data_IF_080992910025
#
_entry.id   IF_080992910025
#
_cell.length_a   1.000
_cell.length_b   1.000
_cell.length_c   1.000
_cell.angle_alpha   90.00
_cell.angle_beta   90.00
_cell.angle_gamma   90.00
#
_symmetry.space_group_name_H-M   'P 1'
#
loop_
_entity.id
_entity.type
_entity.pdbx_description
1 polymer ?
#
# COMPACT_ATOMS: atom_id res chain seq x y z
N UNK A 1 -1.08 -20.53 8.65
CA UNK A 1 -2.52 -21.43 8.08
C UNK A 1 -2.61 -20.57 6.99
N UNK A 2 -3.09 -21.15 5.97
CA UNK A 2 -3.76 -20.04 4.35
C UNK A 2 -4.79 -19.64 4.50
N UNK A 3 -5.64 -19.87 5.50
CA UNK A 3 -6.82 -19.14 5.84
C UNK A 3 -6.74 -17.72 6.29
N UNK A 4 -7.46 -16.73 5.50
CA UNK A 4 -7.90 -15.39 5.75
C UNK A 4 -8.67 -15.31 7.55
N UNK A 5 -8.22 -14.60 8.35
CA UNK A 5 -8.50 -14.31 9.59
C UNK A 5 -9.89 -13.35 9.13
N UNK A 6 -10.11 -12.94 8.63
CA UNK A 6 -10.92 -11.61 8.28
C UNK A 6 -11.27 -11.65 6.69
N UNK A 7 -12.60 -11.40 6.20
CA UNK A 7 -12.83 -10.93 5.28
C UNK A 7 -11.92 -9.54 4.40
N UNK A 8 -11.53 -9.68 3.18
CA UNK A 8 -10.78 -8.56 2.84
C UNK A 8 -12.05 -6.61 2.99
N UNK A 9 -11.61 -6.22 3.39
CA UNK A 9 -12.09 -4.98 3.65
C UNK A 9 -12.02 -3.98 2.41
N UNK A 10 -12.24 -3.44 1.58
CA UNK A 10 -12.42 -3.00 0.25
C UNK A 10 -12.57 -1.64 0.66
N UNK A 11 -11.55 -0.68 -0.10
CA UNK A 11 -11.05 0.76 -0.29
C UNK A 11 -12.85 1.54 0.45
N UNK A 12 -13.64 1.52 -0.47
CA UNK A 12 -14.90 2.21 -0.33
C UNK A 12 -15.19 1.87 1.28
N UNK A 13 -14.85 1.05 2.19
CA UNK A 13 -15.67 0.73 3.46
C UNK A 13 -15.53 2.16 4.55
N UNK A 14 -16.57 2.55 5.03
CA UNK A 14 -16.23 3.55 5.91
C UNK A 14 -16.14 3.51 7.27
N UNK A 15 -16.31 2.16 7.42
CA UNK A 15 -15.78 1.35 8.92
C UNK A 15 -15.22 2.03 10.13
N UNK A 16 -14.26 2.93 9.60
CA UNK A 16 -13.18 3.27 10.07
C UNK A 16 -13.05 4.74 9.77
N UNK A 17 -14.11 5.24 9.53
CA UNK A 17 -14.08 7.05 9.51
C UNK A 17 -14.17 7.92 10.94
N UNK A 18 -14.91 7.27 11.68
CA UNK A 18 -14.27 7.93 13.03
C UNK A 18 -13.44 7.92 13.83
N UNK A 19 -12.62 6.07 13.92
CA UNK A 19 -11.30 6.56 14.04
C UNK A 19 -10.45 7.67 13.58
N UNK A 20 -10.19 7.89 12.14
CA UNK A 20 -9.49 8.65 11.28
C UNK A 20 -10.02 10.25 11.66
N UNK A 21 -11.15 10.20 11.58
CA UNK A 21 -11.77 11.93 12.37
C UNK A 21 -11.28 12.44 13.92
N UNK A 22 -11.14 11.40 14.24
CA UNK A 22 -10.32 11.48 16.05
C UNK A 22 -9.06 11.62 15.80
N UNK A 23 -7.95 10.83 14.67
CA UNK A 23 -6.28 11.43 14.69
C UNK A 23 -6.30 12.73 14.04
N UNK A 24 -7.17 12.88 13.18
CA UNK A 24 -7.52 14.72 13.02
C UNK A 24 -7.36 15.83 14.06
N UNK A 25 -8.72 15.21 14.57
CA UNK A 25 -8.92 16.01 16.22
C UNK A 25 -7.66 15.98 16.89
N UNK A 26 -7.23 15.44 17.34
CA UNK A 26 -5.76 15.12 18.25
C UNK A 26 -4.35 15.83 17.15
N UNK A 27 -4.57 16.31 16.23
CA UNK A 27 -3.59 17.12 15.64
C UNK A 27 -2.49 16.11 14.75
N UNK A 28 -3.19 14.40 14.59
CA UNK A 28 -2.19 13.67 13.80
C UNK A 28 -1.79 13.83 12.23
N UNK A 29 -3.00 14.74 11.74
CA UNK A 29 -2.97 14.69 9.93
C UNK A 29 -1.58 15.09 9.70
N UNK A 30 -1.15 16.14 9.84
CA UNK A 30 0.00 17.25 9.36
C UNK A 30 1.15 15.96 9.12
N UNK A 31 1.06 15.36 10.13
CA UNK A 31 2.31 14.00 10.48
C UNK A 31 2.21 12.79 9.39
N UNK A 32 1.00 12.57 9.49
CA UNK A 32 0.70 11.40 8.34
C UNK A 32 0.33 11.99 6.80
N UNK A 33 0.33 12.87 6.86
CA UNK A 33 0.56 13.66 5.54
C UNK A 33 2.31 13.46 5.07
N UNK A 34 2.91 14.42 6.07
CA UNK A 34 4.81 14.38 5.82
C UNK A 34 5.22 12.87 5.40
N UNK A 35 4.66 12.35 5.99
CA UNK A 35 5.47 11.30 6.47
C UNK A 35 4.88 9.82 5.02
N UNK A 36 3.68 10.27 4.56
CA UNK A 36 2.89 8.83 3.85
C UNK A 36 2.43 9.32 2.16
N UNK A 37 2.62 10.80 2.65
CA UNK A 37 2.16 11.35 1.32
C UNK A 37 0.15 11.72 1.26
N UNK A 38 0.03 11.06 2.09
CA UNK A 38 -1.45 11.06 1.65
C UNK A 38 -2.57 11.34 2.78
N UNK A 39 -3.86 12.33 2.36
CA UNK A 39 -4.66 13.21 3.51
C UNK A 39 -5.20 11.68 4.35
N UNK A 40 -5.44 11.51 5.52
CA UNK A 40 -5.69 10.70 6.44
C UNK A 40 -7.42 10.10 6.22
N UNK A 41 -7.60 9.23 5.62
CA UNK A 41 -8.49 8.72 5.23
C UNK A 41 -8.78 7.45 5.82
N UNK A 42 -10.27 6.97 5.78
CA UNK A 42 -10.74 5.26 6.04
C UNK A 42 -9.98 4.67 4.53
N UNK A 43 -10.03 5.25 3.42
CA UNK A 43 -10.09 5.07 2.49
C UNK A 43 -8.49 3.72 2.74
N UNK A 44 -7.75 4.35 2.98
CA UNK A 44 -6.09 3.38 3.48
C UNK A 44 -6.21 2.06 4.10
N UNK A 45 -5.47 1.06 4.35
CA UNK A 45 -5.40 0.37 4.97
C UNK A 45 -4.95 0.19 6.93
N UNK A 46 -4.24 1.57 7.57
CA UNK A 46 -3.98 1.34 8.70
C UNK A 46 -4.99 1.40 9.74
N UNK A 47 -6.06 1.97 9.49
CA UNK A 47 -7.76 1.87 10.20
C UNK A 47 -8.06 0.95 10.24
N UNK A 48 -8.14 -0.21 8.82
CA UNK A 48 -8.32 -1.24 9.05
C UNK A 48 -8.31 -2.40 9.07
N UNK A 49 -6.83 -2.29 9.40
CA UNK A 49 -5.84 -2.91 9.95
C UNK A 49 -6.26 -3.08 11.57
N UNK A 50 -5.95 -1.98 12.05
CA UNK A 50 -6.85 -1.75 13.32
C UNK A 50 -7.71 -1.90 13.91
N UNK A 51 -8.30 -2.17 13.16
CA UNK A 51 -10.04 -2.30 13.23
C UNK A 51 -9.77 -4.11 13.35
N UNK A 52 -9.47 -4.55 12.90
CA UNK A 52 -9.08 -6.34 12.47
C UNK A 52 -8.97 -6.68 13.96
N UNK A 53 -7.25 -6.31 14.19
CA UNK A 53 -6.90 -6.43 15.21
C UNK A 53 -7.70 -6.28 16.24
N UNK A 54 -8.28 -5.19 16.63
CA UNK A 54 -8.96 -4.92 17.50
C UNK A 54 -10.64 -5.78 17.44
N UNK A 55 -11.28 -6.10 16.71
CA UNK A 55 -12.41 -6.95 16.49
C UNK A 55 -12.66 -8.47 16.40
N UNK A 56 -11.46 -8.61 15.38
CA UNK A 56 -11.25 -10.07 15.23
C UNK A 56 -10.47 -10.99 16.72
N UNK A 57 -11.36 -12.16 17.41
CA UNK A 57 -11.16 -12.65 18.75
C UNK A 57 -9.52 -13.48 18.31
N UNK A 58 -8.52 -12.80 18.86
CA UNK A 58 -7.68 -13.84 19.26
C UNK A 58 -6.29 -12.98 17.96
N UNK A 59 -6.92 -12.13 17.08
CA UNK A 59 -5.88 -11.50 15.60
C UNK A 59 -4.70 -10.94 16.23
N UNK A 60 -4.86 -9.90 17.09
CA UNK A 60 -3.85 -8.84 17.71
C UNK A 60 -2.63 -9.97 18.66
N UNK A 61 -3.06 -10.68 19.35
CA UNK A 61 -2.23 -11.65 20.23
C UNK A 61 -1.09 -12.68 18.92
N UNK A 62 -1.97 -12.99 17.81
CA UNK A 62 -1.69 -13.71 17.18
C UNK A 62 -0.44 -12.85 16.03
N UNK A 63 -0.92 -11.45 15.93
CA UNK A 63 -0.32 -10.71 14.95
C UNK A 63 1.18 -10.65 15.97
N UNK A 64 0.95 -10.02 17.01
CA UNK A 64 2.12 -9.95 17.97
C UNK A 64 3.15 -10.98 18.20
N UNK A 65 2.50 -12.15 18.03
CA UNK A 65 3.58 -13.54 17.70
C UNK A 65 3.92 -14.12 16.64
N UNK A 66 3.63 -13.11 15.29
CA UNK A 66 4.12 -13.31 14.09
C UNK A 66 3.86 -14.33 13.49
N UNK A 67 2.44 -14.73 13.91
CA UNK A 67 1.70 -16.13 13.52
C UNK A 67 0.66 -15.13 12.33
N UNK A 68 0.02 -14.01 12.62
CA UNK A 68 -0.75 -13.43 11.04
C UNK A 68 0.05 -12.10 10.58
N UNK A 69 -0.15 -12.35 9.07
CA UNK A 69 0.57 -11.76 8.28
C UNK A 69 -0.76 -10.55 7.53
N UNK A 70 -0.26 -9.39 7.15
CA UNK A 70 -1.01 -8.46 6.35
C UNK A 70 -0.47 -8.84 5.41
N UNK A 71 -1.64 -8.27 4.21
CA UNK A 71 -1.23 -8.31 2.86
C UNK A 71 -2.11 -7.16 2.38
N UNK A 72 -2.07 -6.28 1.18
CA UNK A 72 -2.61 -5.67 0.29
C UNK A 72 -2.97 -6.99 -0.80
N UNK A 73 -4.07 -6.84 -2.19
CA UNK A 73 -4.40 -7.50 -2.81
C UNK A 73 -2.93 -8.41 -3.48
N UNK A 74 -2.09 -7.35 -4.10
CA UNK A 74 -0.33 -7.80 -4.78
C UNK A 74 -0.18 -9.16 -3.52
N UNK A 75 0.09 -8.68 -2.58
CA UNK A 75 0.65 -9.69 -1.62
C UNK A 75 0.32 -10.49 -1.48
N UNK A 76 -1.31 -10.84 -1.34
CA UNK A 76 -2.09 -11.95 -1.25
C UNK A 76 -1.87 -12.90 -2.40
N UNK A 77 -2.04 -12.46 -3.84
CA UNK A 77 -1.46 -12.99 -4.66
C UNK A 77 -0.45 -13.52 -4.76
N UNK A 78 0.76 -12.89 -4.45
CA UNK A 78 2.16 -13.63 -4.96
C UNK A 78 1.81 -14.70 -3.61
N UNK A 79 1.74 -14.09 -2.41
CA UNK A 79 1.61 -15.35 -1.42
C UNK A 79 0.95 -16.54 -2.10
N UNK A 80 -0.32 -16.32 -2.82
CA UNK A 80 -1.10 -17.94 -3.09
C UNK A 80 -0.21 -18.27 -4.41
N UNK A 81 0.35 -17.75 -5.72
CA UNK A 81 1.14 -18.22 -6.52
C UNK A 81 2.60 -18.91 -6.12
N UNK A 82 3.21 -17.98 -4.95
CA UNK A 82 4.13 -18.63 -4.33
C UNK A 82 4.11 -19.66 -3.29
N UNK A 83 2.84 -20.02 -2.94
CA UNK A 83 2.38 -21.43 -1.54
C UNK A 83 2.70 -20.54 -0.71
N UNK A 84 2.76 -19.94 -0.25
CA UNK A 84 3.23 -19.02 0.98
C UNK A 84 4.96 -18.87 1.21
N UNK A 85 5.60 -19.09 0.05
CA UNK A 85 7.34 -18.68 -0.16
C UNK A 85 7.71 -17.46 0.20
N UNK A 86 7.23 -16.59 0.04
CA UNK A 86 7.29 -15.06 -0.59
C UNK A 86 5.87 -14.20 0.27
N UNK A 87 6.66 -13.49 1.17
CA UNK A 87 5.76 -12.36 2.11
C UNK A 87 6.30 -10.64 1.59
N UNK A 88 5.58 -10.57 0.10
CA UNK A 88 6.76 -8.92 -0.21
C UNK A 88 5.04 -8.32 -1.04
N UNK A 89 5.37 -7.41 -0.56
CA UNK A 89 5.20 -5.80 -1.37
C UNK A 89 5.91 -4.94 -2.47
N UNK A 90 5.17 -4.16 -3.23
CA UNK A 90 5.99 -2.87 -3.63
C UNK A 90 5.81 -1.87 -3.19
N UNK A 91 6.59 -0.71 -3.05
CA UNK A 91 6.60 0.63 -2.99
C UNK A 91 5.49 1.49 -3.71
N UNK A 92 4.96 1.07 -4.34
CA UNK A 92 3.69 1.81 -4.73
C UNK A 92 2.24 1.31 -3.85
N UNK A 93 1.95 -0.17 -3.78
CA UNK A 93 1.52 -0.82 -2.90
C UNK A 93 1.32 -0.04 -1.54
N UNK A 94 2.70 -0.25 -1.08
CA UNK A 94 2.90 0.24 0.10
C UNK A 94 2.39 1.44 0.64
N UNK A 95 2.71 2.68 0.00
CA UNK A 95 2.60 3.92 -0.26
C UNK A 95 1.17 4.26 -0.03
N UNK A 96 0.59 3.01 -0.41
CA UNK A 96 -0.86 3.57 -0.52
C UNK A 96 -1.81 3.00 1.07
N UNK A 97 -1.09 2.00 1.55
CA UNK A 97 -1.40 1.73 2.79
C UNK A 97 -1.60 2.76 4.21
N UNK A 98 -1.41 3.72 4.66
CA UNK A 98 -0.89 4.70 5.24
C UNK A 98 0.13 4.23 6.45
N UNK A 99 1.01 3.52 6.46
CA UNK A 99 1.82 2.95 7.48
C UNK A 99 3.20 3.52 6.41
N UNK A 100 3.57 3.96 5.46
CA UNK A 100 4.90 3.92 4.51
C UNK A 100 5.16 5.06 4.24
N UNK A 101 6.56 5.23 4.53
CA UNK A 101 7.11 6.59 4.73
C UNK A 101 7.75 6.46 3.50
N UNK A 102 7.00 7.48 2.33
CA UNK A 102 7.46 7.34 1.19
C UNK A 102 8.33 8.35 0.64
N UNK A 103 9.50 8.75 1.75
CA UNK A 103 11.16 9.56 1.54
C UNK A 103 11.92 8.44 2.17
N UNK A 104 11.39 7.52 3.11
CA UNK A 104 12.80 6.75 3.31
C UNK A 104 12.62 5.46 2.87
N UNK A 105 11.48 4.84 1.98
CA UNK A 105 10.74 3.62 1.65
C UNK A 105 11.07 2.69 2.45
N UNK A 106 10.25 2.79 3.68
CA UNK A 106 10.41 1.73 4.97
C UNK A 106 8.57 1.86 5.52
N UNK A 107 8.60 1.13 6.07
CA UNK A 107 7.22 0.90 7.49
C UNK A 107 7.76 1.91 8.21
N UNK A 108 6.93 2.93 8.78
CA UNK A 108 7.24 4.08 9.77
C UNK A 108 6.44 3.76 10.91
N UNK A 109 7.33 3.56 11.65
CA UNK A 109 7.48 2.79 13.26
C UNK A 109 6.33 3.64 13.92
N UNK A 110 6.73 5.37 14.12
CA UNK A 110 6.40 6.14 15.01
C UNK A 110 4.13 6.03 14.20
N UNK A 111 4.04 5.19 13.30
CA UNK A 111 2.34 5.42 12.29
C UNK A 111 1.89 4.07 12.87
N UNK A 112 3.13 2.90 13.11
CA UNK A 112 2.96 1.73 13.30
C UNK A 112 2.46 1.75 15.01
N UNK A 113 3.14 2.58 15.71
CA UNK A 113 2.54 2.45 16.99
C UNK A 113 1.99 3.54 17.13
N UNK A 114 1.12 4.69 16.30
CA UNK A 114 -0.10 5.39 17.11
C UNK A 114 -0.86 3.74 16.33
N UNK A 115 -1.10 3.51 15.54
CA UNK A 115 -2.29 2.29 15.50
C UNK A 115 -2.36 1.06 15.82
N UNK A 116 -1.25 1.04 16.65
CA UNK A 116 -0.76 -0.31 17.52
C UNK A 116 -1.02 -1.58 16.64
N UNK A 117 -0.07 -1.72 15.25
CA UNK A 117 0.29 -2.61 14.63
C UNK A 117 1.41 -2.82 14.73
N UNK A 118 1.68 -4.79 15.11
CA UNK A 118 2.63 -5.30 14.81
C UNK A 118 3.71 -4.92 13.59
N UNK A 119 5.21 -4.83 13.97
CA UNK A 119 5.68 -4.44 12.33
C UNK A 119 5.59 -6.04 11.57
N UNK A 120 6.08 -7.24 12.65
CA UNK A 120 6.24 -8.61 12.59
C UNK A 120 5.39 -9.02 11.49
N UNK A 121 3.91 -8.20 11.25
CA UNK A 121 2.66 -8.83 10.12
C UNK A 121 3.16 -8.23 9.14
N UNK A 122 4.17 -7.38 8.47
CA UNK A 122 3.67 -6.39 7.40
C UNK A 122 4.76 -7.09 6.36
N UNK A 123 4.78 -7.23 5.07
CA UNK A 123 5.14 -7.81 3.90
C UNK A 123 6.67 -6.34 3.93
N UNK A 124 7.85 -7.32 3.66
CA UNK A 124 9.16 -6.79 3.28
C UNK A 124 8.48 -6.22 1.97
N UNK A 125 9.17 -4.69 1.71
CA UNK A 125 8.96 -3.61 0.60
C UNK A 125 10.03 -3.86 -0.33
N UNK A 126 9.82 -4.12 -1.46
CA UNK A 126 10.55 -3.83 -2.80
C UNK A 126 10.32 -2.98 -3.86
N UNK A 127 11.21 -2.49 -4.57
CA UNK A 127 10.79 -1.73 -5.84
C UNK A 127 10.26 -2.56 -6.94
N UNK A 128 9.14 -1.66 -7.68
CA UNK A 128 8.05 -2.23 -8.39
C UNK A 128 8.19 -3.27 -9.67
N UNK A 129 9.94 -3.40 -9.83
CA UNK A 129 10.31 -4.01 -10.36
C UNK A 129 11.61 -4.88 -10.62
N UNK A 130 11.72 -6.03 -10.04
CA UNK A 130 12.25 -6.64 -9.58
C UNK A 130 11.84 -8.53 -9.75
N UNK A 131 12.86 -9.33 -8.82
CA UNK A 131 12.12 -10.50 -8.76
C UNK A 131 11.31 -10.93 -7.46
N UNK A 132 10.39 -11.34 -6.96
CA UNK A 132 9.55 -11.73 -6.45
C UNK A 132 8.81 -12.89 -5.80
N UNK A 133 9.50 -14.00 -6.95
CA UNK A 133 9.57 -15.25 -6.48
C UNK A 133 8.81 -16.13 -7.58
N UNK A 134 8.98 -17.19 -7.40
CA UNK A 134 8.23 -17.72 -9.04
C UNK A 134 6.54 -18.59 -8.37
N UNK A 135 5.97 -19.13 -9.34
CA UNK A 135 4.83 -19.28 -9.53
C UNK A 135 4.48 -21.02 -9.22
N UNK A 136 3.96 -21.09 -8.69
CA UNK A 136 4.18 -22.82 -8.40
C UNK A 136 3.30 -23.48 -9.29
N UNK A 137 4.70 -24.59 -9.98
CA UNK A 137 3.98 -25.26 -11.34
C UNK A 137 2.88 -25.96 -11.27
N UNK A 138 2.07 -26.16 -10.37
CA UNK A 138 0.59 -26.60 -10.74
C UNK A 138 -0.36 -25.43 -11.48
N UNK A 139 0.22 -24.21 -11.00
CA UNK A 139 -0.71 -23.00 -10.96
C UNK A 139 -1.06 -22.42 -12.52
N UNK A 140 0.11 -22.89 -13.71
CA UNK A 140 0.27 -22.50 -14.74
C UNK A 140 1.04 -23.61 -15.60
N UNK A 141 0.97 -24.72 -15.02
CA UNK A 141 1.67 -26.00 -15.68
C UNK A 141 3.64 -25.80 -15.77
N UNK A 142 4.21 -24.90 -15.23
CA UNK A 142 5.71 -24.47 -15.24
C UNK A 142 5.69 -23.46 -14.05
N UNK A 143 6.96 -22.97 -13.76
CA UNK A 143 7.31 -22.01 -12.78
C UNK A 143 7.61 -21.18 -13.39
N UNK A 144 6.32 -19.79 -13.23
CA UNK A 144 6.79 -18.64 -13.85
C UNK A 144 7.44 -17.25 -13.10
N UNK A 145 8.43 -16.57 -13.17
CA UNK A 145 8.78 -15.91 -12.29
C UNK A 145 8.03 -14.47 -12.41
N UNK A 146 7.63 -13.82 -10.92
CA UNK A 146 6.87 -12.55 -10.82
C UNK A 146 7.72 -11.43 -10.45
N UNK A 147 8.33 -11.33 -12.11
CA UNK A 147 9.17 -10.12 -12.20
C UNK A 147 8.80 -8.23 -12.23
N UNK A 148 7.47 -8.20 -11.81
CA UNK A 148 6.87 -6.51 -11.43
C UNK A 148 5.58 -6.53 -10.42
N UNK A 149 5.71 -5.84 -9.88
CA UNK A 149 4.49 -5.91 -9.03
C UNK A 149 4.21 -4.01 -8.77
N UNK A 150 3.04 -3.77 -9.12
CA UNK A 150 2.41 -2.04 -9.18
C UNK A 150 0.98 -1.83 -8.26
N UNK A 151 0.67 -1.16 -8.01
CA UNK A 151 -0.91 -0.41 -7.71
C UNK A 151 -1.52 -0.05 -9.25
N UNK A 152 -2.64 -0.43 -8.93
CA UNK A 152 -3.31 -0.57 -9.94
C UNK A 152 -3.48 1.49 -11.08
N UNK A 153 -3.45 2.01 -10.20
CA UNK A 153 -2.96 3.61 -10.71
C UNK A 153 -1.68 3.76 -10.80
N UNK A 154 -0.63 3.18 -10.60
CA UNK A 154 0.58 3.83 -10.70
C UNK A 154 0.86 2.84 -11.86
N UNK A 155 0.73 1.58 -12.44
CA UNK A 155 0.22 0.65 -13.21
C UNK A 155 -0.31 1.39 -14.89
N UNK A 156 -1.20 2.12 -14.15
CA UNK A 156 -2.07 2.82 -15.34
C UNK A 156 -0.64 3.47 -15.54
N UNK A 157 -0.17 4.81 -15.04
CA UNK A 157 0.22 5.75 -15.45
C UNK A 157 1.55 5.64 -15.93
N UNK A 158 2.21 4.41 -15.76
CA UNK A 158 3.86 3.67 -16.26
C UNK A 158 3.13 3.23 -17.89
N UNK A 159 1.92 2.43 -17.76
CA UNK A 159 1.04 2.09 -19.21
C UNK A 159 0.56 2.94 -20.14
N UNK A 160 0.60 3.82 -19.50
CA UNK A 160 0.33 4.94 -20.90
C UNK A 160 1.68 6.01 -20.98
N UNK A 161 2.62 5.36 -20.31
CA UNK A 161 3.61 6.33 -20.79
C UNK A 161 4.24 7.46 -20.24
N UNK A 162 3.77 7.16 -19.43
CA UNK A 162 4.40 8.99 -18.36
C UNK A 162 5.09 8.69 -17.75
N UNK A 163 6.29 9.49 -18.21
CA UNK A 163 7.87 8.75 -17.50
C UNK A 163 7.80 9.91 -17.44
N UNK A 164 7.90 11.12 -17.61
CA UNK A 164 8.34 12.76 -17.42
C UNK A 164 7.99 13.52 -16.60
N UNK A 165 8.16 14.14 -15.83
CA UNK A 165 7.57 15.49 -15.07
C UNK A 165 6.90 16.34 -15.72
N UNK A 166 5.53 15.97 -15.17
CA UNK A 166 4.41 17.08 -15.88
C UNK A 166 3.65 16.13 -16.47
N UNK A 167 4.04 14.53 -17.18
CA UNK A 167 2.88 14.01 -17.62
C UNK A 167 1.58 13.42 -16.71
N UNK A 168 0.96 13.39 -17.37
CA UNK A 168 -1.05 13.43 -16.50
C UNK A 168 -1.37 11.82 -17.25
N UNK A 169 -1.77 11.46 -16.90
CA UNK A 169 -3.06 10.25 -17.24
C UNK A 169 -4.24 10.37 -16.12
N UNK A 170 -5.23 10.12 -17.00
CA UNK A 170 -6.64 9.81 -16.55
C UNK A 170 -7.08 9.31 -16.75
N UNK A 171 -7.45 7.83 -15.55
CA UNK A 171 -8.69 6.51 -15.81
C UNK A 171 -9.68 7.09 -15.18
N UNK A 172 -10.90 6.63 -15.82
CA UNK A 172 -12.46 6.78 -15.82
C UNK A 172 -13.07 5.35 -15.61
N UNK A 173 -13.55 4.99 -14.63
CA UNK A 173 -14.25 3.42 -14.08
C UNK A 173 -15.18 3.86 -13.58
N UNK A 174 -15.06 3.34 -11.99
CA UNK A 174 -15.94 3.28 -10.95
C UNK A 174 -15.86 4.41 -10.25
N UNK A 175 -14.34 5.02 -10.15
CA UNK A 175 -14.13 6.58 -10.15
C UNK A 175 -13.64 7.04 -11.11
N UNK A 176 -12.97 8.51 -10.81
CA UNK A 176 -11.71 9.38 -11.85
C UNK A 176 -10.89 9.42 -11.02
N UNK A 177 -9.79 8.93 -11.55
CA UNK A 177 -8.18 9.09 -10.90
C UNK A 177 -7.17 9.56 -11.65
N UNK A 178 -7.03 10.89 -11.53
CA UNK A 178 -5.86 11.48 -12.42
C UNK A 178 -4.57 11.56 -11.72
N UNK A 179 -3.30 11.27 -12.39
CA UNK A 179 -2.36 11.27 -12.04
C UNK A 179 -1.38 11.90 -12.75
N UNK A 180 -0.24 12.62 -11.81
CA UNK A 180 0.67 13.71 -12.51
C UNK A 180 2.07 13.31 -12.40
N UNK A 181 2.90 12.68 -13.28
CA UNK A 181 3.64 12.52 -12.31
C UNK A 181 4.68 13.79 -11.92
N UNK A 182 5.45 13.81 -11.09
CA UNK A 182 6.36 14.83 -10.17
C UNK A 182 8.05 14.69 -10.78
N UNK A 183 8.38 13.41 -10.65
CA UNK A 183 9.75 13.13 -10.91
C UNK A 183 10.49 12.58 -9.24
N UNK A 184 11.56 13.37 -9.12
CA UNK A 184 11.91 12.84 -7.98
C UNK A 184 11.79 13.33 -6.62
N UNK A 185 11.30 14.50 -6.96
CA UNK A 185 10.70 15.25 -5.66
C UNK A 185 9.31 15.08 -5.16
N UNK A 186 8.97 14.41 -3.77
CA UNK A 186 7.42 14.09 -3.26
C UNK A 186 7.03 15.92 -2.89
N UNK A 187 5.98 16.00 -3.99
CA UNK A 187 5.37 17.44 -3.82
C UNK A 187 3.88 16.76 -2.77
N UNK A 188 3.89 17.33 -1.33
CA UNK A 188 2.98 17.45 -0.91
C UNK A 188 1.94 18.84 -1.15
N UNK A 189 0.68 18.54 -1.26
CA UNK A 189 -0.45 19.36 -1.94
C UNK A 189 -1.13 20.10 -0.60
N UNK A 190 -1.27 21.46 -1.03
CA UNK A 190 -2.23 21.96 0.11
C UNK A 190 -3.67 22.40 -0.52
N UNK A 191 -4.27 21.44 -1.56
CA UNK A 191 -5.24 21.20 -1.97
C UNK A 191 -5.85 20.01 -1.99
N UNK A 192 -5.54 18.67 -0.86
CA UNK A 192 -6.07 17.79 -0.60
C UNK A 192 -5.63 16.57 -1.83
N UNK A 193 -4.93 16.69 -2.24
CA UNK A 193 -4.58 15.73 -3.55
C UNK A 193 -3.25 14.91 -2.78
N UNK A 194 -3.56 13.46 -2.71
CA UNK A 194 -2.41 12.92 -2.60
C UNK A 194 -1.53 12.57 -3.27
N UNK A 195 0.15 12.49 -2.88
CA UNK A 195 1.36 11.91 -3.24
C UNK A 195 1.63 10.60 -2.79
N UNK A 196 2.02 10.19 -4.05
CA UNK A 196 2.44 8.51 -4.04
C UNK A 196 3.39 8.19 -5.14
N UNK A 197 4.23 7.10 -4.42
CA UNK A 197 5.08 6.75 -5.48
C UNK A 197 4.51 6.38 -6.73
N UNK A 198 5.65 6.51 -8.03
CA UNK A 198 4.99 5.93 -9.14
C UNK A 198 5.82 4.79 -9.19
N UNK A 199 5.25 4.00 -10.48
CA UNK A 199 5.61 2.63 -10.86
C UNK A 199 7.30 3.12 -11.52
N UNK A 200 8.03 2.65 -11.40
CA UNK A 200 9.63 2.50 -11.73
C UNK A 200 10.22 1.08 -11.83
N UNK A 201 11.09 1.39 -13.00
CA UNK A 201 12.23 0.17 -13.44
C UNK A 201 13.44 -0.49 -12.80
N UNK A 202 13.82 0.46 -11.67
CA UNK A 202 15.03 0.52 -10.76
C UNK A 202 15.62 1.45 -10.66
N UNK A 203 15.75 1.21 -8.71
CA UNK A 203 17.27 2.09 -8.27
C UNK A 203 16.66 3.53 -7.71
N UNK A 204 15.86 3.96 -8.27
CA UNK A 204 15.32 5.41 -8.11
C UNK A 204 14.22 5.77 -7.93
N UNK A 205 13.63 6.22 -6.54
CA UNK A 205 11.96 6.55 -6.97
C UNK A 205 11.80 7.66 -6.99
N UNK A 206 10.81 7.50 -8.32
CA UNK A 206 9.53 8.28 -8.52
C UNK A 206 8.71 8.60 -8.24
N UNK A 207 7.47 10.17 -8.29
CA UNK A 207 6.67 10.78 -7.17
C UNK A 207 5.16 10.66 -8.34
N UNK A 208 4.44 10.62 -7.75
CA UNK A 208 3.05 11.42 -8.44
C UNK A 208 2.31 11.72 -7.54
N UNK A 209 1.26 12.98 -8.19
CA UNK A 209 0.64 13.87 -7.72
C UNK A 209 -0.98 12.44 -7.45
N UNK A 210 -2.05 12.67 -6.98
CA UNK A 210 -3.41 11.85 -7.26
C UNK A 210 -4.08 13.05 -6.80
N UNK A 211 -4.76 13.03 -7.97
CA UNK A 211 -6.67 13.48 -7.15
C UNK A 211 -8.19 12.25 -8.16
N UNK A 212 -8.76 12.51 -7.27
CA UNK A 212 -10.26 11.50 -7.54
C UNK A 212 -11.19 12.07 -7.31
#
# INVERSE_FOLDING_TARGET
TEEPAYNAIVWQCRRTAEQIDELKEKGYGPMLQKRTGLVPDAYFSASKIAWILDHVKGAREAAEKGELLFGTVDTWLIWNLTKGAVHVTDYTNAARTMLFDIHRCCWEEEILELFRIPKEMLPEVWPSSGFFGETQEQVFGGKIPVMGVAGDQQAALFGQCCFEKGDVKNTYGTGCFLLMHTGKEPIISRHGLLTTIAAGTAGEVEYALEGS
#
